data_IF_647427930076
#
_entry.id   IF_647427930076
#
_cell.length_a   1.000
_cell.length_b   1.000
_cell.length_c   1.000
_cell.angle_alpha   90.00
_cell.angle_beta   90.00
_cell.angle_gamma   90.00
#
_symmetry.space_group_name_H-M   'P 1'
#
loop_
_entity.id
_entity.type
_entity.pdbx_description
1 polymer ?
#
# COMPACT_ATOMS: atom_id res chain seq x y z
N UNK A 1 0.27 12.05 35.11
CA UNK A 1 1.57 11.74 35.32
C UNK A 1 1.05 10.19 34.97
N UNK A 2 0.36 9.46 35.53
CA UNK A 2 -0.09 7.84 35.50
C UNK A 2 -0.67 7.87 33.99
N UNK A 3 -1.14 8.81 33.85
CA UNK A 3 -1.73 8.70 32.34
C UNK A 3 -0.75 8.23 30.89
N UNK A 4 0.79 8.91 31.38
CA UNK A 4 1.63 8.61 30.40
C UNK A 4 2.98 7.37 30.62
N UNK A 5 2.46 7.31 31.71
CA UNK A 5 3.29 6.06 32.42
C UNK A 5 2.54 5.00 31.75
N UNK A 6 1.12 5.03 32.39
CA UNK A 6 0.50 4.17 31.10
C UNK A 6 0.43 3.68 29.91
N UNK A 7 0.32 4.62 28.88
CA UNK A 7 0.43 4.69 27.56
C UNK A 7 1.94 4.32 26.92
N UNK A 8 2.91 4.46 27.59
CA UNK A 8 4.51 4.79 27.03
C UNK A 8 5.12 3.79 27.63
N UNK A 9 4.90 3.48 29.13
CA UNK A 9 5.51 2.72 29.88
C UNK A 9 4.83 1.97 30.14
N UNK A 10 3.74 1.17 30.58
CA UNK A 10 2.92 -0.10 31.01
C UNK A 10 3.24 -1.38 30.03
N UNK A 11 3.19 -0.90 28.82
CA UNK A 11 3.21 -2.09 27.64
C UNK A 11 4.55 -2.48 27.12
N UNK A 12 5.37 -1.57 27.51
CA UNK A 12 6.83 -2.15 27.05
C UNK A 12 7.15 -2.93 28.48
N UNK A 13 6.43 -2.79 30.22
CA UNK A 13 6.64 -3.94 31.13
C UNK A 13 6.02 -5.56 30.03
N UNK A 14 4.45 -4.87 30.28
CA UNK A 14 4.08 -6.05 29.41
C UNK A 14 4.46 -7.35 28.62
N UNK A 15 5.45 -6.23 27.56
CA UNK A 15 5.92 -7.23 26.58
C UNK A 15 7.36 -7.51 27.32
N UNK A 16 7.73 -7.26 28.04
CA UNK A 16 9.01 -7.83 29.10
C UNK A 16 8.67 -9.42 29.69
N UNK A 17 7.40 -9.03 30.34
CA UNK A 17 6.65 -9.99 31.36
C UNK A 17 6.03 -11.21 30.66
N UNK A 18 5.45 -11.02 29.62
CA UNK A 18 5.05 -12.47 28.41
C UNK A 18 6.13 -12.34 27.28
N UNK A 19 6.72 -13.20 27.53
CA UNK A 19 7.67 -13.47 26.05
C UNK A 19 6.77 -14.28 24.53
N UNK A 20 5.43 -14.13 24.98
CA UNK A 20 4.62 -14.74 23.96
C UNK A 20 4.09 -13.42 22.85
N UNK A 21 3.83 -12.49 23.69
CA UNK A 21 3.26 -11.38 23.22
C UNK A 21 4.61 -10.57 22.60
N UNK A 22 5.40 -10.80 23.37
CA UNK A 22 6.89 -10.06 22.68
C UNK A 22 6.93 -10.25 21.52
N UNK A 23 7.21 -12.18 21.49
CA UNK A 23 7.30 -12.59 19.86
C UNK A 23 6.02 -12.28 18.84
N UNK A 24 5.06 -12.05 19.44
CA UNK A 24 4.08 -11.50 18.26
C UNK A 24 4.02 -10.37 18.07
N UNK A 25 4.15 -9.21 18.63
CA UNK A 25 4.68 -8.17 18.56
C UNK A 25 5.72 -8.05 17.41
N UNK A 26 6.59 -8.56 17.84
CA UNK A 26 8.03 -8.77 16.57
C UNK A 26 7.60 -9.56 15.04
N UNK A 27 7.26 -10.41 15.62
CA UNK A 27 6.56 -11.07 13.93
C UNK A 27 5.77 -10.39 13.89
N UNK A 28 4.34 -9.45 13.78
CA UNK A 28 4.12 -8.83 13.22
C UNK A 28 4.32 -6.99 12.68
N UNK A 29 5.46 -6.79 13.53
CA UNK A 29 6.13 -5.75 12.88
C UNK A 29 7.25 -6.52 11.82
N UNK A 30 7.80 -7.52 11.87
CA UNK A 30 8.25 -8.08 10.97
C UNK A 30 8.02 -8.21 9.43
N UNK A 31 6.27 -8.60 9.66
CA UNK A 31 5.58 -8.79 8.33
C UNK A 31 5.10 -7.50 7.71
N UNK A 32 4.65 -6.50 8.71
CA UNK A 32 4.48 -5.20 8.41
C UNK A 32 5.52 -4.26 7.52
N UNK A 33 6.93 -5.01 8.22
CA UNK A 33 8.27 -4.10 7.64
C UNK A 33 8.29 -4.82 6.07
N UNK A 34 7.60 -5.60 6.02
CA UNK A 34 8.04 -6.89 4.38
C UNK A 34 6.96 -5.92 3.61
N UNK A 35 5.82 -5.76 4.13
CA UNK A 35 4.99 -5.27 3.38
C UNK A 35 4.98 -3.78 2.72
N UNK A 36 5.84 -2.57 3.87
CA UNK A 36 6.08 -1.43 3.42
C UNK A 36 7.27 -1.51 2.54
N UNK A 37 8.28 -2.41 2.63
CA UNK A 37 9.73 -2.97 1.88
C UNK A 37 9.10 -2.89 0.73
N UNK A 38 7.95 -3.45 0.11
CA UNK A 38 7.63 -3.88 -1.46
C UNK A 38 6.68 -2.70 -1.87
N UNK A 39 6.30 -2.05 -0.79
CA UNK A 39 5.63 -0.57 -1.34
C UNK A 39 6.63 0.43 -2.10
N UNK A 40 7.79 0.40 -1.34
CA UNK A 40 8.61 1.41 -1.26
C UNK A 40 9.58 0.51 -2.38
N UNK A 41 9.71 -0.54 -2.88
CA UNK A 41 10.13 -0.71 -3.85
C UNK A 41 9.62 -0.59 -5.24
N UNK A 42 8.35 -0.27 -5.18
CA UNK A 42 7.29 -0.44 -5.87
C UNK A 42 7.72 0.96 -6.42
N UNK A 43 7.42 2.11 -5.78
CA UNK A 43 7.72 3.48 -6.03
C UNK A 43 9.30 3.52 -6.72
N UNK A 44 10.27 2.81 -6.24
CA UNK A 44 11.79 2.76 -6.36
C UNK A 44 11.79 2.66 -8.14
N UNK A 45 11.17 1.58 -8.43
CA UNK A 45 10.83 0.69 -9.76
C UNK A 45 10.23 1.43 -10.62
N UNK A 46 8.85 2.17 -10.46
CA UNK A 46 8.05 3.24 -11.33
C UNK A 46 9.50 4.68 -11.50
N UNK A 47 10.09 4.99 -10.34
CA UNK A 47 10.53 6.56 -10.62
C UNK A 47 12.13 5.58 -11.56
N UNK A 48 12.10 4.61 -11.40
CA UNK A 48 13.58 4.22 -12.54
C UNK A 48 13.51 4.22 -13.55
N UNK A 49 12.23 3.70 -13.93
CA UNK A 49 11.61 3.28 -15.28
C UNK A 49 10.92 4.99 -15.76
N UNK A 50 10.12 5.62 -15.50
CA UNK A 50 9.65 6.67 -15.43
C UNK A 50 10.25 8.08 -15.55
N UNK A 51 11.31 8.50 -14.85
CA UNK A 51 11.87 9.44 -14.26
C UNK A 51 10.67 10.49 -13.25
N UNK A 52 9.72 9.92 -13.07
CA UNK A 52 8.63 10.96 -12.85
C UNK A 52 7.97 9.84 -11.45
N UNK A 53 7.79 10.67 -10.50
CA UNK A 53 7.58 10.41 -8.81
C UNK A 53 5.71 10.17 -9.28
N UNK A 54 5.34 9.08 -9.12
CA UNK A 54 4.13 8.43 -8.92
C UNK A 54 3.39 8.46 -7.64
N UNK A 55 2.55 9.24 -7.45
CA UNK A 55 1.75 9.85 -5.93
C UNK A 55 0.46 8.90 -6.25
N UNK A 56 -0.29 8.47 -7.13
CA UNK A 56 -1.28 7.77 -7.06
C UNK A 56 -0.95 6.29 -6.93
N UNK A 57 -0.01 5.99 -6.95
CA UNK A 57 0.89 4.53 -6.30
C UNK A 57 0.19 4.11 -4.85
N UNK A 58 0.14 4.75 -4.24
CA UNK A 58 -0.47 4.90 -2.77
C UNK A 58 -1.77 4.38 -2.18
N UNK A 59 -2.53 5.25 -3.22
CA UNK A 59 -3.52 4.96 -3.15
C UNK A 59 -4.64 3.52 -4.12
N UNK A 60 -3.35 3.17 -5.08
CA UNK A 60 -3.68 2.22 -5.44
C UNK A 60 -3.66 0.72 -5.01
N UNK A 61 -2.22 0.97 -4.15
CA UNK A 61 -2.17 -0.02 -3.12
C UNK A 61 -3.45 -0.25 -2.09
N UNK A 62 -4.05 1.15 -1.68
CA UNK A 62 -5.37 0.79 -0.89
C UNK A 62 -6.45 -0.03 -1.80
N UNK A 63 -6.41 0.33 -2.67
CA UNK A 63 -7.75 -0.11 -3.79
C UNK A 63 -7.44 -1.62 -4.13
N UNK A 64 -6.18 -1.55 -4.02
CA UNK A 64 -5.76 -3.09 -4.28
C UNK A 64 -6.18 -4.01 -3.08
N UNK A 65 -6.08 -3.54 -1.59
CA UNK A 65 -6.40 -4.09 -0.67
C UNK A 65 -7.58 -4.00 -0.53
N UNK A 66 -8.59 -3.24 -0.21
CA UNK A 66 -10.54 -2.86 -0.58
C UNK A 66 -10.87 -3.89 -1.04
N UNK A 67 -9.87 -4.09 -2.08
CA UNK A 67 -10.58 -5.24 -3.40
C UNK A 67 -10.42 -6.43 -3.04
N UNK A 68 -9.49 -6.73 -2.55
CA UNK A 68 -9.01 -8.05 -2.11
C UNK A 68 -10.05 -8.38 -0.72
N UNK A 69 -10.49 -7.44 0.33
CA UNK A 69 -11.13 -7.38 1.49
C UNK A 69 -12.67 -7.74 1.09
N UNK A 70 -13.06 -7.09 0.21
CA UNK A 70 -14.09 -6.59 -0.03
C UNK A 70 -14.69 -8.07 -0.82
N UNK A 71 -13.70 -9.13 -1.49
CA UNK A 71 -14.21 -10.05 -2.16
C UNK A 71 -14.23 -10.86 -1.21
N UNK A 72 -13.62 -11.10 0.23
CA UNK A 72 -13.17 -11.73 1.03
C UNK A 72 -14.75 -11.99 2.05
N UNK A 73 -14.68 -10.61 1.98
CA UNK A 73 -16.46 -10.38 2.56
C UNK A 73 -17.77 -10.89 2.26
N UNK A 74 -17.59 -10.95 0.90
CA UNK A 74 -18.78 -11.64 -0.10
C UNK A 74 -18.54 -12.97 -0.11
N UNK A 75 -17.90 -13.75 0.56
CA UNK A 75 -17.68 -15.29 0.90
C UNK A 75 -16.65 -15.70 -0.13
N UNK A 76 -15.88 -15.00 -0.93
CA UNK A 76 -14.63 -15.71 -2.18
C UNK A 76 -13.69 -16.26 -1.55
N UNK A 77 -13.45 -17.50 -1.55
CA UNK A 77 -12.38 -17.80 -0.97
C UNK A 77 -11.23 -17.02 -1.47
N UNK A 78 -10.01 -16.89 -0.76
CA UNK A 78 -8.63 -16.30 -0.81
C UNK A 78 -7.81 -16.63 -2.05
N UNK A 79 -8.01 -17.90 -2.48
CA UNK A 79 -7.71 -18.45 -3.27
C UNK A 79 -8.08 -17.76 -5.03
N UNK A 80 -9.15 -17.26 -4.84
CA UNK A 80 -9.74 -16.78 -5.71
C UNK A 80 -9.98 -15.27 -5.93
N UNK A 81 -9.63 -14.82 -5.21
CA UNK A 81 -9.98 -13.47 -4.47
C UNK A 81 -8.62 -12.80 -4.71
N UNK A 82 -7.47 -13.25 -4.65
CA UNK A 82 -6.32 -12.68 -4.78
C UNK A 82 -5.74 -13.19 -6.69
N UNK A 83 -6.01 -13.44 -7.41
CA UNK A 83 -5.92 -13.72 -9.05
C UNK A 83 -7.48 -12.60 -9.46
N UNK A 84 -8.10 -12.35 -8.47
CA UNK A 84 -9.47 -11.92 -9.29
C UNK A 84 -8.83 -10.42 -9.16
N UNK A 85 -8.51 -9.86 -7.69
CA UNK A 85 -7.46 -8.59 -7.05
C UNK A 85 -6.47 -8.37 -8.83
N UNK A 86 -5.72 -9.36 -8.19
CA UNK A 86 -4.60 -9.10 -9.69
C UNK A 86 -4.79 -8.58 -10.78
N UNK A 87 -6.26 -9.12 -11.50
CA UNK A 87 -7.12 -8.93 -12.48
C UNK A 87 -7.69 -7.35 -12.61
N UNK A 88 -8.08 -7.23 -11.69
CA UNK A 88 -9.05 -5.90 -11.44
C UNK A 88 -7.78 -4.72 -11.16
N UNK A 89 -6.56 -4.87 -10.92
CA UNK A 89 -5.40 -3.96 -10.19
C UNK A 89 -4.87 -3.62 -12.09
N UNK A 90 -4.68 -5.23 -12.68
CA UNK A 90 -4.38 -5.24 -14.08
C UNK A 90 -4.99 -4.06 -14.93
N UNK A 91 -6.52 -4.27 -15.17
CA UNK A 91 -7.26 -3.48 -16.04
C UNK A 91 -6.96 -1.94 -15.33
N UNK A 92 -7.15 -1.89 -14.30
CA UNK A 92 -7.19 -0.64 -13.55
C UNK A 92 -5.70 0.16 -14.17
N UNK A 93 -4.38 -0.85 -14.01
CA UNK A 93 -3.13 0.08 -14.36
C UNK A 93 -3.24 0.19 -15.59
N UNK A 94 -3.45 -0.72 -16.70
CA UNK A 94 -4.09 -0.54 -18.16
C UNK A 94 -4.82 0.69 -18.58
N UNK A 95 -6.08 1.09 -17.73
CA UNK A 95 -7.02 2.07 -17.99
C UNK A 95 -6.15 3.12 -17.48
N UNK A 96 -5.26 3.45 -16.92
CA UNK A 96 -4.51 4.58 -16.30
C UNK A 96 -3.55 4.98 -17.34
N UNK A 97 -2.64 4.22 -17.57
CA UNK A 97 -1.59 4.36 -18.53
C UNK A 97 -2.82 4.75 -20.20
N UNK A 98 -3.27 3.84 -20.02
CA UNK A 98 -3.53 4.23 -22.03
C UNK A 98 -4.78 5.83 -21.55
N UNK A 99 -5.20 5.74 -20.75
CA UNK A 99 -6.35 7.30 -20.67
C UNK A 99 -5.82 8.54 -19.91
N UNK A 100 -4.73 8.22 -19.38
CA UNK A 100 -3.55 9.41 -18.33
C UNK A 100 -2.65 9.54 -19.02
N UNK A 101 -1.68 8.54 -19.04
CA UNK A 101 -0.51 8.68 -19.01
C UNK A 101 0.20 8.89 -20.23
N UNK A 102 -0.20 8.33 -21.30
CA UNK A 102 0.17 7.74 -22.48
C UNK A 102 -0.36 9.24 -23.50
N UNK A 103 -1.62 9.69 -22.78
CA UNK A 103 -2.06 11.45 -23.41
C UNK A 103 -0.83 12.17 -23.02
N UNK A 104 -0.53 12.10 -22.09
CA UNK A 104 0.74 12.97 -21.43
C UNK A 104 1.79 12.98 -21.70
N UNK A 105 2.34 11.62 -22.77
CA UNK A 105 3.78 11.78 -23.23
C UNK A 105 3.95 13.22 -24.28
N UNK A 106 5.19 13.24 -24.12
CA UNK A 106 5.70 14.53 -24.27
C UNK A 106 5.61 15.95 -23.60
N UNK A 107 4.95 15.80 -22.65
CA UNK A 107 4.35 16.86 -21.63
C UNK A 107 5.96 16.87 -20.33
N UNK A 108 6.01 17.64 -19.71
CA UNK A 108 6.49 18.21 -18.83
C UNK A 108 6.61 17.58 -17.74
N UNK A 109 7.48 17.23 -16.70
CA UNK A 109 7.54 16.46 -15.40
C UNK A 109 6.22 16.81 -14.56
N UNK A 110 6.37 18.14 -14.45
CA UNK A 110 5.73 18.84 -13.57
C UNK A 110 3.86 18.27 -13.60
N UNK A 111 3.71 18.72 -15.46
CA UNK A 111 2.19 17.72 -15.55
C UNK A 111 2.01 16.44 -15.20
N UNK A 112 2.47 15.47 -15.56
CA UNK A 112 2.83 14.18 -15.18
C UNK A 112 2.66 14.20 -13.64
N UNK A 113 3.36 14.65 -12.74
CA UNK A 113 3.37 14.78 -11.16
C UNK A 113 2.09 15.63 -11.06
N UNK A 114 1.03 16.44 -11.61
CA UNK A 114 -0.08 17.20 -11.52
C UNK A 114 -0.73 15.96 -11.64
N UNK A 115 -0.92 15.22 -12.52
CA UNK A 115 -1.63 14.36 -13.11
C UNK A 115 -1.98 13.57 -12.14
N UNK A 116 -0.83 13.05 -11.64
CA UNK A 116 -0.96 11.61 -10.56
C UNK A 116 -1.37 11.99 -9.64
N UNK A 117 -0.55 13.13 -8.63
CA UNK A 117 -1.69 14.08 -7.33
C UNK A 117 -3.63 13.87 -7.96
N UNK A 118 -4.03 14.46 -9.45
CA UNK A 118 -5.38 14.47 -9.20
C UNK A 118 -5.92 12.88 -9.86
N UNK A 119 -4.86 11.96 -10.06
CA UNK A 119 -5.59 10.61 -10.37
C UNK A 119 -5.81 10.07 -8.58
N UNK A 120 -5.41 10.37 -7.45
CA UNK A 120 -5.11 10.39 -6.24
C UNK A 120 -6.69 10.61 -5.44
N UNK A 121 -6.89 11.69 -6.53
CA UNK A 121 -8.65 12.05 -5.69
C UNK A 121 -9.87 11.53 -6.48
N UNK A 122 -9.49 10.88 -7.81
CA UNK A 122 -10.28 10.61 -8.43
C UNK A 122 -11.01 8.93 -8.40
#
# INVERSE_FOLDING_TARGET
>A
MEILTMIFIQPFFDMVGDPVLFLQVIWEGFVTGILYSLIAFGFVLIFKASGVFNFAQGIMVVFAALTLVGLHEAGVSAFVALPATILVMYVLAFSVERLVLRSLVNQPDIILFMATIGLTFF
#
